data_IF_140508223932
#
_entry.id   IF_140508223932
#
_cell.length_a   1.000
_cell.length_b   1.000
_cell.length_c   1.000
_cell.angle_alpha   90.00
_cell.angle_beta   90.00
_cell.angle_gamma   90.00
#
_symmetry.space_group_name_H-M   'P 1'
#
loop_
_entity.id
_entity.type
_entity.pdbx_description
1 polymer ?
#
# COMPACT_ATOMS: atom_id res chain seq x y z
N UNK A 1 6.52 -87.75 -44.80
CA UNK A 1 6.34 -86.36 -45.40
C UNK A 1 7.57 -85.58 -46.35
N UNK A 2 7.13 -85.24 -46.93
CA UNK A 2 8.50 -84.50 -48.24
C UNK A 2 9.25 -83.27 -47.40
N UNK A 3 10.37 -82.66 -48.11
CA UNK A 3 11.18 -81.65 -47.44
C UNK A 3 10.24 -80.28 -47.41
N UNK A 4 9.58 -80.70 -48.85
CA UNK A 4 8.46 -79.54 -49.32
C UNK A 4 7.57 -79.68 -48.13
N UNK A 5 6.74 -80.02 -47.67
CA UNK A 5 5.67 -80.36 -46.71
C UNK A 5 6.11 -79.64 -45.41
N UNK A 6 7.90 -80.12 -44.64
CA UNK A 6 8.06 -79.47 -43.78
C UNK A 6 8.74 -77.80 -43.64
N UNK A 7 9.18 -77.51 -45.02
CA UNK A 7 9.16 -76.33 -45.38
C UNK A 7 7.81 -75.44 -45.48
N UNK A 8 6.67 -75.86 -45.40
CA UNK A 8 5.36 -75.02 -45.97
C UNK A 8 4.55 -75.02 -44.16
N UNK A 9 5.03 -76.04 -43.83
CA UNK A 9 4.76 -76.17 -41.88
C UNK A 9 5.37 -75.21 -41.30
N UNK A 10 6.72 -75.02 -41.62
CA UNK A 10 7.25 -74.00 -40.80
C UNK A 10 7.17 -72.33 -41.56
N UNK A 11 6.41 -72.03 -43.03
CA UNK A 11 6.81 -70.71 -43.25
C UNK A 11 4.68 -70.27 -42.80
N UNK A 12 4.10 -71.33 -42.16
CA UNK A 12 2.56 -71.41 -41.99
C UNK A 12 2.89 -71.07 -40.41
N UNK A 13 4.01 -71.39 -40.04
CA UNK A 13 4.42 -71.30 -38.23
C UNK A 13 4.72 -69.83 -38.18
N UNK A 14 5.54 -69.54 -39.00
CA UNK A 14 6.65 -67.90 -39.11
C UNK A 14 5.09 -66.97 -39.03
N UNK A 15 4.20 -67.17 -40.17
CA UNK A 15 2.92 -66.46 -40.19
C UNK A 15 2.24 -66.17 -39.56
N UNK A 16 2.16 -67.69 -38.57
CA UNK A 16 0.90 -67.62 -37.57
C UNK A 16 1.83 -66.50 -36.32
N UNK A 17 3.07 -66.91 -36.43
CA UNK A 17 3.85 -65.94 -35.08
C UNK A 17 3.63 -64.46 -35.43
N UNK A 18 3.89 -64.21 -36.50
CA UNK A 18 4.12 -63.28 -37.09
C UNK A 18 2.65 -62.25 -36.99
N UNK A 19 1.45 -62.69 -37.27
CA UNK A 19 0.30 -62.16 -37.08
C UNK A 19 -0.20 -62.37 -35.67
N UNK A 20 0.26 -62.86 -34.64
CA UNK A 20 0.47 -62.94 -33.59
C UNK A 20 0.88 -61.81 -32.97
N UNK A 21 1.74 -61.98 -33.20
CA UNK A 21 2.93 -60.23 -32.87
C UNK A 21 2.33 -59.30 -33.34
N UNK A 22 1.99 -59.09 -34.54
CA UNK A 22 1.19 -57.70 -35.02
C UNK A 22 -0.45 -57.84 -34.39
N UNK A 23 -1.29 -58.52 -34.26
CA UNK A 23 -2.26 -58.12 -33.17
C UNK A 23 -2.06 -57.76 -31.75
N UNK A 24 -1.00 -58.53 -31.56
CA UNK A 24 -0.35 -57.45 -30.12
C UNK A 24 0.23 -56.44 -29.60
N UNK A 25 0.81 -56.25 -31.15
CA UNK A 25 1.33 -54.49 -31.44
C UNK A 25 -0.09 -53.73 -31.59
N UNK A 26 -0.66 -54.20 -32.21
CA UNK A 26 -2.00 -53.09 -32.66
C UNK A 26 -2.76 -53.17 -31.07
N UNK A 27 -2.79 -54.00 -30.13
CA UNK A 27 -3.64 -54.03 -29.21
C UNK A 27 -2.66 -52.70 -28.36
N UNK A 28 -1.40 -53.07 -27.75
CA UNK A 28 -0.71 -51.76 -27.25
C UNK A 28 -0.96 -50.59 -28.31
N UNK A 29 -0.62 -50.80 -29.41
CA UNK A 29 -1.22 -49.18 -29.77
C UNK A 29 -2.41 -48.35 -29.67
N UNK A 30 -3.15 -49.33 -29.33
CA UNK A 30 -4.56 -49.07 -29.44
C UNK A 30 -4.66 -48.65 -27.90
N UNK A 31 -4.11 -49.34 -27.02
CA UNK A 31 -4.40 -49.11 -25.66
C UNK A 31 -3.13 -47.93 -25.06
N UNK A 32 -2.57 -47.43 -25.70
CA UNK A 32 -1.36 -46.07 -25.91
C UNK A 32 -2.35 -45.12 -26.76
N UNK A 33 -3.05 -45.02 -27.44
CA UNK A 33 -4.15 -43.83 -28.20
C UNK A 33 -4.81 -43.29 -27.08
N UNK A 34 -5.72 -45.07 -26.46
CA UNK A 34 -6.52 -44.32 -25.56
C UNK A 34 -5.45 -43.35 -24.04
N UNK A 35 -4.76 -44.00 -23.78
CA UNK A 35 -3.67 -43.25 -22.63
C UNK A 35 -3.65 -41.35 -23.36
N UNK A 36 -2.85 -41.54 -24.29
CA UNK A 36 -2.91 -40.10 -25.05
C UNK A 36 -4.10 -39.49 -24.82
N UNK A 37 -5.56 -39.83 -25.44
CA UNK A 37 -6.76 -39.26 -25.08
C UNK A 37 -7.48 -38.67 -23.84
N UNK A 38 -6.32 -39.78 -23.00
CA UNK A 38 -7.04 -39.97 -21.67
C UNK A 38 -6.20 -38.34 -20.90
N UNK A 39 -4.87 -38.27 -21.12
CA UNK A 39 -4.22 -37.00 -20.71
C UNK A 39 -4.35 -35.86 -21.38
N UNK A 40 -4.92 -36.02 -22.57
CA UNK A 40 -5.21 -34.79 -23.85
C UNK A 40 -6.17 -34.54 -22.97
N UNK A 41 -7.82 -34.93 -22.86
CA UNK A 41 -8.95 -34.66 -22.09
C UNK A 41 -8.50 -33.87 -20.69
N UNK A 42 -7.38 -34.60 -19.69
CA UNK A 42 -6.57 -33.61 -18.24
C UNK A 42 -6.79 -32.44 -18.56
N UNK A 43 -5.03 -32.32 -19.92
CA UNK A 43 -5.15 -30.73 -20.34
C UNK A 43 -5.89 -29.99 -20.95
N UNK A 44 -6.76 -30.67 -21.47
CA UNK A 44 -7.88 -29.77 -21.54
C UNK A 44 -9.16 -28.97 -20.34
N UNK A 45 -8.99 -29.93 -19.79
CA UNK A 45 -9.72 -29.37 -18.52
C UNK A 45 -8.94 -28.56 -17.36
N UNK A 46 -8.08 -28.97 -17.43
CA UNK A 46 -7.02 -28.12 -16.68
C UNK A 46 -6.61 -26.26 -17.21
N UNK A 47 -7.42 -26.12 -18.41
CA UNK A 47 -7.69 -24.55 -19.01
C UNK A 47 -6.41 -23.79 -19.50
N UNK A 48 -5.38 -24.67 -19.73
CA UNK A 48 -4.14 -24.54 -20.18
C UNK A 48 -3.73 -25.06 -21.43
N UNK A 49 -4.90 -25.69 -21.59
CA UNK A 49 -4.30 -26.09 -23.66
C UNK A 49 -4.32 -25.09 -24.42
N UNK A 50 -5.33 -23.48 -24.22
CA UNK A 50 -4.93 -22.83 -25.24
C UNK A 50 -3.84 -22.41 -25.81
N UNK A 51 -2.30 -22.61 -25.20
CA UNK A 51 -1.19 -22.27 -25.74
C UNK A 51 -0.46 -23.68 -26.51
N UNK A 52 -0.68 -24.44 -26.39
CA UNK A 52 -0.42 -26.45 -26.99
C UNK A 52 -1.13 -26.62 -28.00
N UNK A 53 -2.66 -26.02 -28.23
CA UNK A 53 -3.75 -26.07 -29.59
C UNK A 53 -3.41 -26.67 -30.63
N UNK A 54 -1.98 -25.91 -31.27
CA UNK A 54 -1.36 -26.65 -32.81
C UNK A 54 -0.74 -28.36 -32.49
N UNK A 55 0.14 -27.92 -31.07
CA UNK A 55 0.94 -29.45 -30.65
C UNK A 55 0.11 -30.40 -30.29
N UNK A 56 -1.53 -30.40 -29.57
CA UNK A 56 -2.25 -31.22 -29.15
C UNK A 56 -3.30 -31.78 -30.75
N UNK A 57 -3.16 -30.80 -31.68
CA UNK A 57 -3.31 -31.34 -32.88
C UNK A 57 -3.04 -31.99 -34.01
N UNK A 58 -1.79 -31.68 -33.76
CA UNK A 58 -0.61 -32.75 -34.58
C UNK A 58 -0.57 -34.46 -33.67
N UNK A 59 -0.51 -34.27 -32.32
CA UNK A 59 -0.71 -35.81 -31.79
C UNK A 59 -2.10 -36.35 -31.87
N UNK A 60 -3.00 -35.16 -31.89
CA UNK A 60 -4.61 -36.50 -32.36
C UNK A 60 -4.39 -36.61 -33.44
N UNK A 61 -3.65 -35.62 -34.81
CA UNK A 61 -3.70 -36.51 -36.42
C UNK A 61 -3.23 -38.18 -36.18
N UNK A 62 -2.19 -37.96 -35.26
CA UNK A 62 -1.28 -39.69 -35.37
C UNK A 62 -1.92 -40.67 -34.14
N UNK A 63 -2.56 -40.01 -33.74
CA UNK A 63 -3.33 -40.83 -32.63
C UNK A 63 -4.79 -41.61 -33.56
N UNK A 64 -5.21 -40.98 -34.03
CA UNK A 64 -5.94 -40.91 -35.40
C UNK A 64 -5.37 -41.61 -36.32
N UNK A 65 -4.44 -41.53 -37.03
CA UNK A 65 -3.88 -42.49 -38.20
C UNK A 65 -3.44 -43.79 -37.49
N UNK A 66 -2.94 -44.12 -35.98
CA UNK A 66 -2.82 -45.22 -35.77
C UNK A 66 -3.92 -46.06 -35.41
N UNK A 67 -5.48 -45.36 -34.87
CA UNK A 67 -5.89 -46.04 -34.88
C UNK A 67 -6.67 -46.75 -36.10
N UNK A 68 -6.17 -46.44 -37.17
CA UNK A 68 -7.00 -46.47 -38.71
C UNK A 68 -6.17 -47.62 -39.67
N UNK A 69 -4.88 -47.56 -38.39
CA UNK A 69 -3.98 -48.85 -39.35
C UNK A 69 -4.30 -50.07 -38.93
N UNK A 70 -4.77 -51.13 -39.86
CA UNK A 70 -4.67 -52.09 -39.59
C UNK A 70 -3.41 -52.99 -38.92
N UNK A 71 -3.77 -54.66 -38.74
CA UNK A 71 -2.70 -55.15 -38.10
C UNK A 71 -1.57 -55.40 -39.39
N UNK A 72 -2.13 -55.71 -40.64
CA UNK A 72 -1.38 -56.11 -41.30
C UNK A 72 -0.79 -55.06 -41.81
N UNK A 73 -0.86 -53.52 -42.12
CA UNK A 73 0.14 -52.18 -42.33
C UNK A 73 1.19 -52.43 -41.34
N UNK A 74 1.64 -51.17 -41.79
CA UNK A 74 2.83 -50.93 -41.12
C UNK A 74 2.89 -50.57 -39.22
N UNK A 75 2.23 -51.42 -38.54
CA UNK A 75 2.06 -51.20 -37.20
C UNK A 75 3.25 -50.56 -35.95
N UNK A 76 4.13 -50.81 -36.40
CA UNK A 76 5.20 -50.85 -35.55
C UNK A 76 5.93 -49.49 -35.80
N UNK A 77 5.51 -48.79 -37.31
CA UNK A 77 5.94 -47.75 -37.09
C UNK A 77 4.91 -46.75 -36.74
N UNK A 78 3.38 -46.59 -36.81
CA UNK A 78 2.21 -45.93 -35.87
C UNK A 78 2.45 -46.37 -34.26
N UNK A 79 3.34 -47.73 -33.55
CA UNK A 79 3.40 -47.52 -32.34
C UNK A 79 4.66 -46.82 -32.53
N UNK A 80 5.68 -47.03 -32.46
CA UNK A 80 6.57 -45.71 -32.49
C UNK A 80 6.34 -44.35 -32.46
N UNK A 81 5.37 -44.09 -33.37
CA UNK A 81 5.09 -42.69 -33.75
C UNK A 81 4.28 -42.21 -32.39
N UNK A 82 3.62 -42.66 -31.88
CA UNK A 82 3.15 -42.46 -30.79
C UNK A 82 3.62 -42.82 -29.44
N UNK A 83 4.21 -43.75 -29.29
CA UNK A 83 5.61 -43.19 -28.25
C UNK A 83 5.99 -41.88 -27.88
N UNK A 84 6.53 -41.23 -29.55
CA UNK A 84 7.48 -40.37 -29.59
C UNK A 84 6.26 -39.07 -29.44
N UNK A 85 4.71 -39.25 -29.97
CA UNK A 85 4.09 -38.41 -29.16
C UNK A 85 3.11 -38.03 -27.95
N UNK A 86 3.59 -39.59 -27.42
CA UNK A 86 3.25 -39.60 -25.97
C UNK A 86 4.28 -38.91 -25.00
N UNK A 87 5.20 -38.86 -25.46
CA UNK A 87 6.66 -38.65 -24.51
C UNK A 87 6.34 -36.77 -24.68
N UNK A 88 6.28 -36.27 -26.28
CA UNK A 88 5.83 -34.83 -26.14
C UNK A 88 4.61 -34.33 -24.97
N UNK A 89 3.33 -35.21 -25.18
CA UNK A 89 2.53 -35.09 -24.40
C UNK A 89 2.91 -34.64 -23.12
N UNK A 90 2.99 -35.42 -22.73
CA UNK A 90 4.04 -35.96 -20.88
C UNK A 90 4.63 -34.41 -20.33
N UNK A 91 5.44 -34.29 -21.72
CA UNK A 91 6.21 -32.71 -21.27
C UNK A 91 5.58 -32.05 -21.48
N UNK A 92 4.62 -31.14 -22.30
CA UNK A 92 3.43 -30.37 -22.23
C UNK A 92 2.96 -30.84 -21.40
N UNK A 93 2.22 -31.78 -20.57
CA UNK A 93 1.62 -31.91 -19.66
C UNK A 93 2.53 -31.12 -18.31
N UNK A 94 3.49 -31.87 -17.97
CA UNK A 94 4.36 -31.15 -17.08
C UNK A 94 4.80 -29.35 -17.52
N UNK A 95 4.80 -28.73 -17.99
CA UNK A 95 4.67 -27.34 -18.17
C UNK A 95 3.70 -27.20 -17.98
N UNK A 96 2.29 -27.02 -18.12
CA UNK A 96 1.26 -26.99 -17.69
C UNK A 96 1.28 -27.10 -16.08
N UNK A 97 1.40 -27.77 -15.58
CA UNK A 97 1.98 -28.26 -14.10
C UNK A 97 2.20 -26.94 -13.74
N UNK A 98 3.70 -26.78 -14.23
CA UNK A 98 4.23 -25.59 -13.50
C UNK A 98 3.93 -24.27 -13.68
N UNK A 99 3.34 -24.46 -14.70
CA UNK A 99 2.70 -23.24 -14.74
C UNK A 99 1.57 -22.95 -13.84
N UNK A 100 0.65 -24.00 -13.49
CA UNK A 100 -0.92 -23.78 -12.98
C UNK A 100 0.23 -23.41 -11.65
N UNK A 101 0.92 -24.35 -10.95
CA UNK A 101 1.25 -24.40 -9.79
C UNK A 101 1.89 -22.75 -9.74
N UNK A 102 2.85 -22.10 -10.51
CA UNK A 102 3.34 -20.24 -10.48
C UNK A 102 1.86 -19.47 -10.13
N UNK A 103 1.29 -20.23 -11.23
CA UNK A 103 0.35 -18.78 -11.32
C UNK A 103 -0.61 -18.95 -9.57
N UNK A 104 -0.89 -19.97 -8.92
CA UNK A 104 -1.38 -19.91 -7.67
C UNK A 104 -0.60 -19.70 -6.54
N UNK A 105 0.67 -19.79 -7.05
CA UNK A 105 1.98 -19.20 -5.89
C UNK A 105 2.18 -17.43 -5.97
N UNK A 106 1.47 -17.18 -7.43
CA UNK A 106 1.44 -15.18 -7.64
C UNK A 106 0.57 -15.03 -6.54
N UNK A 107 -1.07 -16.03 -6.86
CA UNK A 107 -1.61 -15.75 -6.11
C UNK A 107 -1.76 -15.55 -5.05
N UNK A 108 -1.30 -16.56 -4.24
CA UNK A 108 -1.00 -16.99 -2.51
C UNK A 108 -0.28 -15.81 -2.27
N UNK A 109 0.77 -15.31 -3.00
CA UNK A 109 1.58 -14.24 -2.60
C UNK A 109 0.93 -13.14 -2.24
N UNK A 110 0.17 -12.72 -3.11
CA UNK A 110 -0.35 -11.44 -3.57
C UNK A 110 -1.66 -11.35 -2.40
N UNK A 111 -2.48 -12.36 -2.00
CA UNK A 111 -3.40 -12.44 -0.71
C UNK A 111 -2.51 -12.46 0.42
N UNK A 112 -1.56 -12.96 0.54
CA UNK A 112 -0.39 -13.05 2.12
C UNK A 112 0.04 -11.60 2.01
N UNK A 113 0.21 -10.60 0.69
CA UNK A 113 1.18 -9.09 0.98
C UNK A 113 -0.45 -8.00 1.23
N UNK A 114 -1.90 -8.68 0.67
CA UNK A 114 -2.62 -7.72 0.96
C UNK A 114 -3.26 -8.24 2.44
N UNK A 115 -2.96 -9.17 3.20
CA UNK A 115 -3.02 -9.71 4.16
C UNK A 115 -2.58 -8.74 5.38
N UNK A 116 -1.35 -9.02 5.12
CA UNK A 116 0.09 -8.57 5.75
C UNK A 116 -0.68 -6.68 5.85
N UNK A 117 -0.42 -6.36 4.65
CA UNK A 117 -0.90 -4.75 4.89
C UNK A 117 -2.04 -4.16 5.62
N UNK A 118 -3.17 -5.32 5.76
CA UNK A 118 -4.29 -4.57 6.53
C UNK A 118 -3.75 -4.84 8.01
N UNK A 119 -2.91 -6.34 8.48
CA UNK A 119 -2.33 -6.41 9.70
C UNK A 119 -1.50 -5.01 10.31
N UNK A 120 -0.75 -3.98 9.50
CA UNK A 120 -0.03 -3.16 9.65
C UNK A 120 -0.68 -2.02 9.53
N UNK A 121 -1.96 -1.78 9.23
CA UNK A 121 -2.63 -0.56 9.11
C UNK A 121 -3.76 -0.45 10.06
N UNK A 122 -3.87 -1.95 10.94
CA UNK A 122 -4.55 -1.99 12.11
C UNK A 122 -4.36 -1.56 13.51
N UNK A 123 -2.89 -2.02 13.39
CA UNK A 123 -2.11 -2.15 14.41
C UNK A 123 -1.59 -0.69 14.20
N UNK A 124 -1.38 0.23 13.38
CA UNK A 124 -1.27 1.53 13.41
C UNK A 124 -2.41 2.36 13.64
N UNK A 125 -3.64 1.70 13.40
CA UNK A 125 -4.70 2.48 13.62
C UNK A 125 -4.88 2.55 15.28
N UNK A 126 -4.33 1.30 16.29
CA UNK A 126 -4.77 1.51 17.47
C UNK A 126 -3.72 2.60 18.08
N UNK A 127 -2.17 2.37 17.19
CA UNK A 127 -1.17 3.68 17.71
C UNK A 127 -1.98 5.26 17.75
N UNK A 128 -2.59 5.62 16.92
CA UNK A 128 -3.00 6.74 16.91
C UNK A 128 -3.94 7.63 17.81
N UNK A 129 -3.63 8.82 18.36
CA UNK A 129 -4.30 9.33 19.35
C UNK A 129 -5.33 10.13 19.05
N UNK A 130 -5.24 10.17 17.74
CA UNK A 130 -6.63 11.82 16.99
C UNK A 130 -7.37 10.74 16.50
N UNK A 131 -8.66 11.58 16.20
CA UNK A 131 -9.71 10.75 15.60
C UNK A 131 -9.84 11.09 14.01
N UNK A 132 -9.18 11.87 13.59
CA UNK A 132 -8.98 12.24 11.88
C UNK A 132 -8.04 11.42 11.40
N UNK A 133 -7.08 10.94 12.00
CA UNK A 133 -6.37 10.48 12.21
C UNK A 133 -6.72 8.99 11.68
N UNK A 134 -7.45 8.62 12.83
CA UNK A 134 -8.08 7.17 12.74
C UNK A 134 -8.74 6.95 11.99
N UNK A 135 -9.97 8.16 11.56
CA UNK A 135 -10.50 7.63 9.88
C UNK A 135 -9.89 7.45 8.95
N UNK A 136 -8.67 8.31 8.79
CA UNK A 136 -8.11 8.33 7.33
C UNK A 136 -7.72 6.60 7.20
N UNK A 137 -7.15 6.46 8.71
CA UNK A 137 -6.35 5.10 8.47
C UNK A 137 -7.33 4.25 8.37
N UNK A 138 -8.70 3.93 8.63
CA UNK A 138 -10.00 3.43 8.45
C UNK A 138 -10.28 3.14 7.27
N UNK A 139 -9.89 4.56 6.32
CA UNK A 139 -10.48 3.98 4.99
C UNK A 139 -9.20 3.20 4.27
N UNK A 140 -7.97 3.37 4.53
CA UNK A 140 -7.50 2.47 4.26
C UNK A 140 -7.39 1.11 4.73
N UNK A 141 -7.72 0.93 5.90
CA UNK A 141 -8.60 -0.40 6.01
C UNK A 141 -9.29 -0.95 5.31
N UNK A 142 -10.39 -0.09 5.17
CA UNK A 142 -11.63 -0.54 3.73
C UNK A 142 -11.07 -1.21 2.36
N UNK A 143 -9.94 0.28 1.98
CA UNK A 143 -9.27 -0.15 1.07
C UNK A 143 -8.69 -1.86 0.75
N UNK A 144 -7.80 -2.16 1.39
CA UNK A 144 -7.64 -3.57 1.40
C UNK A 144 -8.50 -4.90 1.45
N UNK A 145 -9.98 -4.45 1.93
CA UNK A 145 -10.86 -5.08 1.55
C UNK A 145 -11.23 -5.11 0.09
N UNK A 146 -11.45 -4.30 -1.02
CA UNK A 146 -11.58 -4.11 -1.91
C UNK A 146 -10.24 -4.40 -2.68
N UNK A 147 -9.63 -4.65 -2.14
CA UNK A 147 -7.72 -5.40 -2.49
C UNK A 147 -7.94 -6.65 -2.32
N UNK A 148 -8.39 -7.07 -1.66
CA UNK A 148 -8.65 -8.36 -1.45
C UNK A 148 -9.31 -9.18 -2.24
N UNK A 149 -10.60 -8.68 -2.33
CA UNK A 149 -11.72 -9.38 -3.62
C UNK A 149 -11.06 -9.19 -4.59
N UNK A 150 -10.40 -8.22 -5.54
CA UNK A 150 -9.55 -7.50 -6.61
C UNK A 150 -8.41 -8.90 -6.65
N UNK A 151 -7.53 -8.96 -5.71
CA UNK A 151 -6.66 -10.09 -5.78
C UNK A 151 -7.61 -11.72 -6.18
N UNK A 152 -8.73 -11.76 -5.27
CA UNK A 152 -9.31 -12.78 -5.38
C UNK A 152 -9.82 -13.65 -6.69
N UNK A 153 -10.06 -12.20 -7.40
CA UNK A 153 -10.46 -12.01 -8.75
C UNK A 153 -9.39 -12.51 -9.98
N UNK A 154 -7.91 -12.90 -9.62
CA UNK A 154 -6.86 -12.52 -10.32
C UNK A 154 -6.72 -11.64 -10.68
N UNK A 155 -7.11 -10.46 -10.35
CA UNK A 155 -6.39 -9.24 -10.71
C UNK A 155 -5.54 -8.55 -9.96
N UNK A 156 -4.17 -9.19 -9.81
CA UNK A 156 -2.89 -8.97 -9.28
C UNK A 156 -1.85 -7.66 -10.23
N UNK A 157 -2.26 -7.29 -11.30
CA UNK A 157 -1.47 -6.22 -11.79
C UNK A 157 -1.49 -5.02 -10.89
N UNK A 158 -0.56 -4.28 -10.84
CA UNK A 158 -0.06 -2.89 -10.06
C UNK A 158 -0.44 -3.06 -8.45
N UNK A 159 -0.41 -4.79 -8.12
CA UNK A 159 -1.11 -4.62 -6.57
C UNK A 159 0.20 -4.08 -5.87
N UNK A 160 1.60 -4.38 -6.10
CA UNK A 160 2.88 -3.68 -5.24
C UNK A 160 2.83 -2.71 -5.40
N UNK A 161 2.58 -1.62 -6.22
CA UNK A 161 2.34 -0.32 -6.47
C UNK A 161 1.09 0.41 -5.55
N UNK A 162 -0.06 0.06 -5.13
CA UNK A 162 -1.10 0.19 -4.36
C UNK A 162 -0.94 -0.22 -3.05
N UNK A 163 -0.13 -1.40 -2.46
CA UNK A 163 0.52 -1.69 -1.59
C UNK A 163 1.44 -1.05 -0.92
N UNK A 164 2.71 -0.54 -1.61
CA UNK A 164 3.72 0.44 -1.18
C UNK A 164 2.87 1.85 -1.20
N UNK A 165 2.16 2.84 -1.65
CA UNK A 165 1.16 3.50 -1.53
C UNK A 165 0.80 3.64 -0.42
N UNK A 166 -0.57 2.86 -0.12
CA UNK A 166 -1.07 2.36 1.35
C UNK A 166 0.08 2.46 2.43
N UNK A 167 0.80 2.09 2.04
CA UNK A 167 1.93 1.81 3.57
C UNK A 167 2.64 3.46 3.65
N UNK A 168 3.06 3.52 2.32
CA UNK A 168 3.15 5.21 2.61
C UNK A 168 1.87 6.13 2.82
N UNK A 169 0.86 6.22 2.51
CA UNK A 169 0.03 7.05 2.95
C UNK A 169 0.08 6.62 4.53
N UNK A 170 -0.21 5.62 5.19
CA UNK A 170 -0.30 4.86 6.69
C UNK A 170 0.88 5.57 7.45
N UNK A 171 1.97 5.81 6.96
CA UNK A 171 3.11 6.43 7.81
C UNK A 171 3.30 7.67 8.07
N UNK A 172 2.85 8.60 6.32
CA UNK A 172 2.97 9.68 6.71
C UNK A 172 1.34 10.35 7.44
N UNK A 173 0.56 9.66 7.88
CA UNK A 173 -0.92 9.75 8.71
C UNK A 173 -0.05 9.60 9.94
N UNK A 174 0.55 8.77 10.49
CA UNK A 174 0.99 8.55 11.35
C UNK A 174 2.14 9.08 11.74
N UNK A 175 3.04 9.49 11.24
CA UNK A 175 3.86 11.04 11.84
C UNK A 175 3.21 12.17 11.93
N UNK A 176 2.24 12.69 10.91
CA UNK A 176 1.53 13.90 11.22
C UNK A 176 0.79 13.78 13.04
N UNK A 177 0.08 12.51 12.97
CA UNK A 177 -0.86 12.16 14.27
C UNK A 177 0.32 12.59 15.61
N UNK A 178 1.80 11.53 15.34
CA UNK A 178 2.54 11.71 16.36
C UNK A 178 2.95 13.50 16.37
N UNK A 179 3.40 14.15 15.80
CA UNK A 179 3.94 15.62 15.39
C UNK A 179 2.61 16.45 16.21
N UNK A 180 1.21 16.21 16.02
CA UNK A 180 0.08 17.00 16.27
C UNK A 180 0.06 16.56 17.80
N UNK A 181 0.45 15.17 18.70
CA UNK A 181 0.32 15.17 20.08
C UNK A 181 1.53 15.52 20.65
N UNK A 182 2.80 15.85 19.92
CA UNK A 182 3.98 16.39 20.68
C UNK A 182 3.49 18.50 20.40
N UNK A 183 3.09 18.66 19.45
CA UNK A 183 3.00 20.01 19.14
C UNK A 183 1.63 20.57 20.44
N UNK A 184 0.40 19.83 20.78
CA UNK A 184 -0.35 19.59 21.64
C UNK A 184 -0.03 19.72 23.22
N UNK A 185 1.27 18.84 23.55
CA UNK A 185 2.48 18.48 24.86
C UNK A 185 2.47 20.09 24.95
N UNK A 186 3.75 20.48 23.66
CA UNK A 186 4.13 21.93 23.94
C UNK A 186 3.46 22.74 24.21
N UNK A 187 2.36 23.19 23.50
CA UNK A 187 1.46 24.28 24.03
C UNK A 187 0.88 24.15 24.99
N UNK A 188 0.75 23.20 25.75
CA UNK A 188 0.06 23.38 26.97
C UNK A 188 0.96 23.42 28.09
N UNK A 189 2.73 22.86 27.85
CA UNK A 189 3.27 23.33 28.57
C UNK A 189 3.60 24.89 28.78
N UNK A 190 3.59 25.68 27.71
CA UNK A 190 3.25 26.97 27.26
C UNK A 190 2.62 27.70 27.84
N UNK A 191 1.73 27.13 27.67
CA UNK A 191 -0.33 28.01 28.16
C UNK A 191 0.46 27.65 29.94
N UNK A 192 0.39 26.91 30.32
CA UNK A 192 0.35 26.92 31.84
C UNK A 192 1.99 27.60 32.28
N UNK A 193 3.05 27.78 31.90
CA UNK A 193 4.04 28.73 32.30
C UNK A 193 3.97 30.05 32.18
N UNK A 194 3.01 30.22 31.42
CA UNK A 194 2.27 31.66 31.03
C UNK A 194 1.21 31.83 31.83
N UNK A 195 -0.03 31.43 32.07
CA UNK A 195 -0.74 31.10 33.28
C UNK A 195 -0.14 31.82 34.58
N UNK A 196 0.82 30.66 35.00
CA UNK A 196 1.99 31.38 36.20
C UNK A 196 3.00 32.47 36.73
N UNK A 197 3.50 32.77 35.14
CA UNK A 197 4.07 33.87 34.98
C UNK A 197 2.91 35.20 35.04
N UNK A 198 1.89 35.07 34.48
CA UNK A 198 0.88 36.00 34.56
C UNK A 198 0.43 36.57 36.32
N UNK A 199 -0.10 35.32 36.58
CA UNK A 199 -0.45 35.57 37.99
C UNK A 199 0.97 36.04 38.85
N UNK A 200 1.74 35.27 38.67
CA UNK A 200 3.25 35.74 39.42
C UNK A 200 3.41 37.59 39.42
N UNK A 201 2.91 38.32 38.35
CA UNK A 201 3.17 39.57 37.81
C UNK A 201 1.48 40.42 38.47
N UNK A 202 1.00 39.50 39.10
CA UNK A 202 -0.62 40.20 39.54
C UNK A 202 -1.53 40.51 38.76
N UNK A 203 -1.52 39.50 37.18
CA UNK A 203 -2.68 40.16 36.50
C UNK A 203 -3.82 38.73 37.32
N UNK A 204 -5.12 39.19 37.24
CA UNK A 204 -6.42 37.70 37.25
C UNK A 204 -6.02 37.71 35.70
N UNK A 205 -6.09 35.75 35.92
CA UNK A 205 -5.99 35.34 35.02
C UNK A 205 -6.93 34.58 34.47
N UNK A 206 -7.75 34.64 32.89
CA UNK A 206 -9.17 34.13 33.00
C UNK A 206 -8.67 32.22 32.51
N UNK A 207 -9.99 31.69 31.81
CA UNK A 207 -9.57 30.48 31.86
C UNK A 207 -9.43 30.31 30.44
N UNK A 208 -8.24 29.45 29.82
CA UNK A 208 -7.57 29.61 28.22
C UNK A 208 -8.69 29.24 27.89
N UNK A 209 -9.36 29.25 26.65
CA UNK A 209 -10.47 29.30 25.70
C UNK A 209 -9.82 28.98 24.16
N UNK A 210 -10.25 27.96 23.20
CA UNK A 210 -10.12 27.87 21.70
C UNK A 210 -10.66 28.66 20.95
N UNK A 211 -9.71 29.72 20.34
CA UNK A 211 -10.37 30.56 19.47
C UNK A 211 -10.72 29.71 18.18
N UNK A 212 -12.11 29.61 17.77
CA UNK A 212 -12.87 29.29 16.52
C UNK A 212 -12.24 29.79 15.33
N UNK A 213 -11.57 31.02 15.21
CA UNK A 213 -11.23 30.99 13.92
C UNK A 213 -9.87 30.96 13.53
N UNK A 214 -8.48 30.87 14.59
CA UNK A 214 -7.45 30.54 14.03
C UNK A 214 -6.96 28.64 14.93
N UNK A 215 -8.24 28.70 15.43
CA UNK A 215 -7.66 27.58 16.34
C UNK A 215 -6.61 27.53 17.18
N UNK A 216 -6.45 28.99 17.68
CA UNK A 216 -5.22 28.99 18.25
C UNK A 216 -5.73 28.98 20.02
N UNK A 217 -5.12 28.73 20.55
CA UNK A 217 -5.77 28.33 22.12
C UNK A 217 -5.37 30.18 23.46
N UNK A 218 -6.33 30.55 23.84
CA UNK A 218 -6.43 32.34 23.83
C UNK A 218 -6.39 32.47 25.54
N UNK A 219 -5.51 33.45 26.26
CA UNK A 219 -5.58 33.56 27.37
C UNK A 219 -5.38 35.20 27.74
N UNK A 220 -6.35 35.01 28.05
CA UNK A 220 -6.74 36.95 28.64
C UNK A 220 -6.57 36.94 30.17
N UNK A 221 -5.11 38.23 30.22
CA UNK A 221 -5.16 38.47 32.25
C UNK A 221 -5.79 39.90 32.16
N UNK A 222 -5.88 40.28 33.13
CA UNK A 222 -6.43 41.39 33.23
C UNK A 222 -6.10 41.87 35.06
N UNK A 223 -5.37 43.45 35.19
CA UNK A 223 -4.90 43.82 36.35
C UNK A 223 -6.30 44.92 36.69
N UNK A 224 -6.24 45.35 37.81
CA UNK A 224 -7.05 46.37 38.75
C UNK A 224 -7.09 47.23 38.24
N UNK A 225 -6.35 48.01 37.62
CA UNK A 225 -6.73 49.22 36.64
C UNK A 225 -7.51 49.06 35.42
N UNK A 226 -7.74 47.78 35.38
CA UNK A 226 -8.61 47.60 33.82
C UNK A 226 -7.44 47.69 32.77
N UNK A 227 -6.27 47.45 32.98
CA UNK A 227 -5.37 46.94 31.70
C UNK A 227 -5.22 45.52 31.33
N UNK A 228 -5.35 45.35 30.60
CA UNK A 228 -5.58 43.71 29.61
C UNK A 228 -4.42 43.69 28.76
N UNK A 229 -3.73 42.38 28.88
CA UNK A 229 -3.14 41.66 27.90
C UNK A 229 -4.07 40.53 27.61
N UNK A 230 -3.95 39.98 26.18
CA UNK A 230 -4.37 38.90 25.52
C UNK A 230 -3.53 38.18 24.77
N UNK A 231 -3.27 36.85 25.10
CA UNK A 231 -2.04 36.08 24.66
C UNK A 231 -2.70 34.94 23.77
N UNK A 232 -2.44 34.76 22.58
CA UNK A 232 -3.15 33.36 21.72
C UNK A 232 -1.83 32.53 20.97
N UNK A 233 -1.98 31.63 21.96
CA UNK A 233 -0.62 30.65 21.44
C UNK A 233 -1.18 29.52 20.40
N UNK A 234 -0.29 29.10 19.44
CA UNK A 234 -0.88 27.79 17.91
C UNK A 234 -0.45 27.00 18.50
N UNK A 235 -0.83 26.20 17.35
CA UNK A 235 -0.46 24.56 17.72
C UNK A 235 1.24 24.38 17.69
N UNK A 236 2.01 24.79 17.00
CA UNK A 236 3.18 24.96 17.23
C UNK A 236 4.37 25.67 18.12
N UNK A 237 3.08 26.09 18.89
CA UNK A 237 4.20 26.75 20.52
C UNK A 237 4.30 28.40 20.07
N UNK A 238 4.02 29.05 18.85
CA UNK A 238 3.90 30.47 18.22
C UNK A 238 3.11 31.02 19.22
N UNK A 239 3.80 32.46 19.87
CA UNK A 239 2.37 32.84 20.34
C UNK A 239 2.37 34.74 20.02
N UNK A 240 1.20 35.20 19.81
CA UNK A 240 0.78 36.39 19.30
C UNK A 240 0.39 37.24 20.54
N UNK A 241 0.19 38.38 20.63
CA UNK A 241 -0.26 39.07 22.11
C UNK A 241 -0.76 40.21 21.54
N UNK A 242 -1.75 41.11 22.49
CA UNK A 242 -2.46 42.03 22.12
C UNK A 242 -2.37 42.53 23.54
N UNK A 243 -2.31 44.27 23.64
CA UNK A 243 -1.80 44.64 24.96
C UNK A 243 -3.15 46.11 24.90
N UNK A 244 -4.33 45.72 25.93
CA UNK A 244 -5.12 47.13 25.89
C UNK A 244 -4.82 47.63 27.21
N UNK A 245 -5.21 49.13 27.02
CA UNK A 245 -5.07 49.91 28.37
C UNK A 245 -3.33 50.49 28.61
N UNK A 246 -2.78 50.11 28.12
CA UNK A 246 -1.20 50.28 28.45
C UNK A 246 -0.69 51.50 27.50
N UNK A 247 0.06 52.53 28.17
CA UNK A 247 -0.01 53.64 27.78
C UNK A 247 1.83 53.64 27.05
N UNK A 248 2.33 53.96 26.14
CA UNK A 248 3.38 54.74 26.42
C UNK A 248 4.84 53.10 25.93
N UNK A 249 5.57 53.97 26.34
CA UNK A 249 6.78 52.53 26.84
C UNK A 249 6.48 51.63 27.39
N UNK A 250 5.54 52.26 28.76
CA UNK A 250 5.66 51.06 29.72
C UNK A 250 4.66 49.83 29.47
N UNK A 251 4.38 49.51 27.53
CA UNK A 251 3.91 48.28 27.69
C UNK A 251 4.73 47.41 27.06
N UNK A 252 6.17 47.95 26.39
CA UNK A 252 7.23 47.44 26.25
C UNK A 252 7.95 46.62 27.09
N UNK A 253 8.08 47.67 28.40
CA UNK A 253 8.85 46.90 29.92
C UNK A 253 8.59 45.98 30.35
N UNK A 254 6.83 46.16 30.32
CA UNK A 254 6.21 45.03 31.33
C UNK A 254 6.07 43.47 30.15
N UNK A 255 5.83 43.85 28.67
CA UNK A 255 6.42 42.77 27.72
C UNK A 255 7.56 42.58 27.95
N UNK A 256 8.30 43.08 28.37
CA UNK A 256 9.49 42.60 28.51
C UNK A 256 9.80 41.61 29.74
N UNK A 257 9.60 42.24 30.34
CA UNK A 257 9.38 41.34 31.81
C UNK A 257 8.25 39.95 31.53
N UNK A 258 7.31 40.10 31.73
CA UNK A 258 6.58 38.68 31.32
C UNK A 258 7.58 38.17 30.13
N UNK A 259 8.13 38.63 29.21
CA UNK A 259 9.09 37.72 28.06
C UNK A 259 10.57 37.06 28.62
N UNK A 260 11.07 38.17 29.47
CA UNK A 260 11.99 37.84 30.01
C UNK A 260 11.74 36.54 31.48
N UNK A 261 10.84 36.82 32.08
CA UNK A 261 10.17 35.34 32.85
C UNK A 261 9.88 33.95 31.86
N UNK A 262 9.41 34.28 31.01
CA UNK A 262 9.08 32.90 30.07
C UNK A 262 10.40 32.47 29.33
N UNK A 263 11.36 33.77 28.84
CA UNK A 263 12.43 32.93 28.81
C UNK A 263 13.85 32.26 29.74
N UNK A 264 14.00 33.04 30.68
CA UNK A 264 14.44 32.70 31.92
C UNK A 264 14.10 31.36 32.48
N UNK A 265 12.89 30.87 32.83
CA UNK A 265 11.99 29.84 33.63
C UNK A 265 11.89 28.68 33.36
N UNK A 266 11.80 29.15 31.43
CA UNK A 266 11.16 27.78 30.49
C UNK A 266 11.30 27.53 29.79
N UNK A 267 13.17 28.08 29.63
CA UNK A 267 13.11 28.14 28.15
C UNK A 267 12.84 28.49 26.90
N UNK A 268 11.79 29.36 26.50
CA UNK A 268 11.28 29.71 25.55
C UNK A 268 12.22 30.87 24.92
N UNK A 269 12.34 30.46 23.41
CA UNK A 269 13.21 31.07 22.81
C UNK A 269 12.19 32.47 22.22
N UNK A 270 12.17 33.70 22.55
CA UNK A 270 11.38 34.63 22.11
C UNK A 270 12.00 35.16 20.39
N UNK A 271 10.97 34.99 19.42
CA UNK A 271 11.47 35.32 18.06
C UNK A 271 11.40 37.22 18.10
N UNK A 272 12.21 37.59 16.93
CA UNK A 272 12.28 39.08 16.83
C UNK A 272 10.32 39.54 17.04
N UNK A 273 10.54 40.53 18.34
CA UNK A 273 9.29 40.84 18.55
C UNK A 273 8.41 42.00 17.11
N UNK A 274 7.65 41.77 16.59
CA UNK A 274 6.99 42.48 15.56
C UNK A 274 5.83 43.56 16.45
N UNK A 275 6.49 44.78 17.26
CA UNK A 275 5.53 45.68 17.19
C UNK A 275 4.56 46.27 16.19
N UNK A 276 3.85 46.01 16.53
CA UNK A 276 2.31 46.28 15.59
C UNK A 276 1.39 47.72 16.20
N UNK A 277 1.96 48.78 16.46
CA UNK A 277 1.37 49.57 17.23
C UNK A 277 0.43 50.06 16.73
N UNK A 278 -1.21 49.84 17.64
CA UNK A 278 -2.37 50.65 17.01
C UNK A 278 -2.81 51.34 18.42
N UNK A 279 -1.99 52.63 18.10
CA UNK A 279 -2.30 53.86 18.65
C UNK A 279 -2.92 54.96 17.75
N UNK A 280 -3.82 55.27 18.33
CA UNK A 280 -4.45 56.08 17.61
C UNK A 280 -4.61 57.34 18.22
N UNK A 281 -4.27 57.26 19.17
CA UNK A 281 -3.75 58.69 19.88
C UNK A 281 -2.53 59.66 19.64
N UNK A 282 -1.70 59.19 19.15
CA UNK A 282 -0.28 59.76 18.31
C UNK A 282 -0.30 59.82 16.59
N UNK A 283 -0.89 59.95 16.42
CA UNK A 283 -0.79 59.92 15.18
C UNK A 283 -0.40 61.93 15.34
N UNK A 284 1.35 61.73 15.50
CA UNK A 284 1.87 63.16 15.96
C UNK A 284 1.51 64.07 14.79
N UNK A 285 0.63 65.32 14.73
CA UNK A 285 0.46 66.14 13.92
C UNK A 285 1.95 67.13 13.38
N UNK A 286 2.58 66.16 12.59
CA UNK A 286 3.83 66.73 12.46
C UNK A 286 5.01 65.18 12.15
N UNK A 287 4.56 63.90 12.43
CA UNK A 287 5.11 62.90 11.47
C UNK A 287 5.29 62.52 9.86
N UNK A 288 5.73 63.40 9.19
CA UNK A 288 6.07 63.03 7.34
C UNK A 288 6.51 61.54 7.85
N UNK A 289 5.75 60.95 7.73
CA UNK A 289 6.08 59.04 7.27
C UNK A 289 4.59 58.46 7.94
N UNK A 290 4.00 58.18 6.84
CA UNK A 290 3.26 57.74 6.62
C UNK A 290 4.15 55.62 6.95
N UNK A 291 3.26 55.06 7.69
CA UNK A 291 3.91 53.80 7.21
C UNK A 291 2.48 53.39 6.06
N UNK A 292 2.87 53.25 4.85
CA UNK A 292 2.15 52.14 4.07
C UNK A 292 2.09 50.81 4.42
N UNK A 293 1.08 50.47 4.19
CA UNK A 293 1.03 48.98 4.99
C UNK A 293 1.82 48.40 4.20
N UNK A 294 2.76 47.72 5.47
CA UNK A 294 3.37 46.73 4.79
C UNK A 294 2.84 45.26 4.65
N UNK A 295 2.40 45.11 3.39
CA UNK A 295 2.21 43.79 2.78
C UNK A 295 2.27 42.60 3.59
N UNK A 296 1.33 41.58 4.06
CA UNK A 296 1.77 40.35 4.18
C UNK A 296 3.08 39.68 3.82
N UNK A 297 4.00 39.58 4.07
CA UNK A 297 5.12 38.67 3.76
C UNK A 297 5.13 37.44 4.52
N UNK A 298 4.54 36.48 3.75
CA UNK A 298 5.02 35.25 4.23
C UNK A 298 6.64 35.13 3.50
N UNK A 299 7.39 34.32 4.48
CA UNK A 299 8.26 33.82 4.34
C UNK A 299 8.62 32.66 4.47
N UNK A 300 8.73 31.90 3.16
CA UNK A 300 9.19 30.71 2.53
C UNK A 300 10.44 30.39 2.81
N UNK A 301 10.61 29.13 3.71
CA UNK A 301 12.19 28.66 4.06
C UNK A 301 13.10 28.54 2.69
N UNK A 302 14.46 28.88 3.16
CA UNK A 302 15.58 28.96 2.32
C UNK A 302 16.46 27.95 3.28
N UNK A 303 16.52 26.71 2.29
CA UNK A 303 17.47 25.81 2.68
C UNK A 303 18.94 26.32 2.73
N UNK A 304 19.91 25.99 3.74
CA UNK A 304 21.35 25.68 3.59
C UNK A 304 21.14 24.51 4.87
#
# INVERSE_FOLDING_TARGET
MTQAQFEARRRELERQQEESRRKKVKQQTAALAQSIEQTQRTLAASGTAAWVQEEIREIMAAVNKAKDTPASGNIDAAFNELNVQQAKLSSLSETSNQRQDAVQREQWMAESSVIGLKLELEARHEDLEHKESRKEVETLIRKTEDLSNTVQKGQIAGLQQEVAQMRQSALEIHEQDMKQSVDEKLRREVITALMKTMRDLGFAVGKPTIDKETGGVVMIGTLPSNRSIRFEVDLNGQMEFDMNGFLERKCADHLDEVLGILETNFSITTGPIQHNWKNPDKISKGSKGFPSGGNTRSMGGGQQ
#
